data_IF_225247574894
#
_entry.id   IF_225247574894
#
_cell.length_a   1.000
_cell.length_b   1.000
_cell.length_c   1.000
_cell.angle_alpha   90.00
_cell.angle_beta   90.00
_cell.angle_gamma   90.00
#
_symmetry.space_group_name_H-M   'P 1'
#
loop_
_entity.id
_entity.type
_entity.pdbx_description
1 polymer ?
#
# COMPACT_ATOMS: atom_id res chain seq x y z
N UNK A 1 -9.78 -9.40 -4.26
CA UNK A 1 -9.15 -8.59 -2.71
C UNK A 1 -8.79 -10.16 -2.28
N UNK A 2 -7.10 -10.00 -2.09
CA UNK A 2 -6.37 -11.50 -1.71
C UNK A 2 -5.83 -10.90 -0.07
N UNK A 3 -6.26 -10.15 0.61
CA UNK A 3 -5.28 -9.41 1.85
C UNK A 3 -6.26 -9.92 2.94
N UNK A 4 -6.03 -10.74 3.59
CA UNK A 4 -5.87 -11.11 4.59
C UNK A 4 -5.17 -10.41 5.81
N UNK A 5 -5.98 -9.13 6.62
CA UNK A 5 -6.08 -8.26 7.90
C UNK A 5 -6.01 -9.12 9.31
N UNK A 6 -4.64 -8.83 9.31
CA UNK A 6 -4.97 -9.09 10.86
C UNK A 6 -4.32 -8.34 11.76
N UNK A 7 -6.09 -7.68 12.39
CA UNK A 7 -5.80 -6.23 14.17
C UNK A 7 -5.06 -7.07 14.85
N UNK A 8 -4.02 -6.39 15.29
CA UNK A 8 -3.05 -6.67 17.01
C UNK A 8 -3.53 -5.57 17.47
N UNK A 9 -3.76 -6.00 19.06
CA UNK A 9 -4.07 -5.10 19.99
C UNK A 9 -2.58 -4.86 20.45
N UNK A 10 -2.03 -3.74 20.49
CA UNK A 10 -0.90 -3.08 21.21
C UNK A 10 -1.82 -1.97 22.28
N UNK A 11 -1.56 -1.59 23.29
CA UNK A 11 -1.75 -0.49 24.16
C UNK A 11 -1.79 0.29 23.38
N UNK A 12 -2.11 1.18 23.36
CA UNK A 12 -2.32 2.34 22.54
C UNK A 12 -2.55 2.33 21.22
N UNK A 13 -4.08 2.42 21.21
CA UNK A 13 -4.11 3.48 19.88
C UNK A 13 -3.68 3.16 18.42
N UNK A 14 -2.84 1.94 18.49
CA UNK A 14 -2.35 1.14 17.12
C UNK A 14 -2.46 -0.03 16.83
N UNK A 15 -3.51 -0.03 16.00
CA UNK A 15 -3.57 -1.24 15.78
C UNK A 15 -2.61 -1.71 14.51
N UNK A 16 -2.38 -2.98 14.34
CA UNK A 16 -1.04 -3.09 13.56
C UNK A 16 -2.04 -4.00 12.65
N UNK A 17 -2.09 -3.98 11.31
CA UNK A 17 -2.99 -4.60 9.84
C UNK A 17 -1.90 -4.95 9.06
N UNK A 18 -1.86 -6.47 9.51
CA UNK A 18 -0.66 -7.06 8.78
C UNK A 18 -1.30 -7.88 7.30
N UNK A 19 -1.14 -7.44 6.10
CA UNK A 19 -1.27 -7.99 5.06
C UNK A 19 -0.35 -9.47 4.24
N UNK A 20 -0.67 -10.05 3.83
CA UNK A 20 -0.33 -11.40 3.22
C UNK A 20 -0.31 -12.03 1.69
N UNK A 21 0.29 -11.57 0.70
CA UNK A 21 0.00 -12.30 -0.11
C UNK A 21 1.48 -13.07 -0.45
N UNK A 22 1.84 -14.31 -0.43
CA UNK A 22 3.32 -14.75 -0.82
C UNK A 22 3.60 -14.81 0.70
N UNK A 23 5.08 -14.86 0.40
CA UNK A 23 6.56 -14.69 1.48
C UNK A 23 6.07 -13.44 1.91
N UNK A 24 5.61 -12.18 1.66
CA UNK A 24 5.46 -10.91 1.61
C UNK A 24 5.25 -10.55 2.86
N UNK A 25 5.40 -10.31 3.95
CA UNK A 25 4.25 -9.68 5.42
C UNK A 25 4.49 -8.19 5.37
N UNK A 26 3.28 -7.27 4.94
CA UNK A 26 3.12 -6.31 5.18
C UNK A 26 2.63 -5.73 6.43
N UNK A 27 3.38 -5.01 7.42
CA UNK A 27 2.63 -4.65 8.57
C UNK A 27 2.67 -3.19 8.55
N UNK A 28 1.18 -2.82 9.37
CA UNK A 28 0.72 -1.34 8.90
C UNK A 28 0.31 -0.86 9.97
N UNK A 29 0.97 0.14 11.34
CA UNK A 29 0.80 0.65 12.25
C UNK A 29 -0.06 1.24 11.92
N UNK A 30 -1.03 1.31 12.75
CA UNK A 30 -2.56 2.82 11.92
C UNK A 30 -2.70 3.14 13.48
N UNK A 31 -2.89 4.55 13.48
CA UNK A 31 -3.28 5.13 14.85
C UNK A 31 -4.59 6.16 13.97
N UNK A 32 -5.54 5.50 15.01
CA UNK A 32 -6.85 6.05 15.13
C UNK A 32 -7.50 7.41 16.06
N UNK A 33 -8.07 8.49 15.56
CA UNK A 33 -8.26 9.38 16.52
C UNK A 33 -9.59 9.32 17.13
N UNK A 34 -9.79 9.51 18.15
CA UNK A 34 -11.46 9.59 18.14
C UNK A 34 -12.50 10.30 17.71
N UNK A 35 -11.90 11.59 17.10
CA UNK A 35 -12.37 12.56 16.29
C UNK A 35 -12.36 11.63 14.83
N UNK A 36 -12.33 10.46 14.02
CA UNK A 36 -11.59 9.63 12.79
C UNK A 36 -12.90 10.20 11.85
N UNK A 37 -13.91 10.68 12.04
CA UNK A 37 -14.81 11.96 10.98
C UNK A 37 -14.33 12.94 10.74
N UNK A 38 -13.22 13.73 11.14
CA UNK A 38 -12.54 15.19 11.18
C UNK A 38 -11.37 15.12 10.58
N UNK A 39 -10.72 13.83 11.42
CA UNK A 39 -9.30 13.46 11.04
C UNK A 39 -9.15 12.04 10.37
N UNK A 40 -7.99 12.37 9.65
CA UNK A 40 -7.71 10.88 9.21
C UNK A 40 -7.13 10.02 9.93
N UNK A 41 -6.78 8.44 9.78
CA UNK A 41 -6.01 7.73 10.41
C UNK A 41 -4.62 7.83 9.36
N UNK A 42 -3.96 7.53 10.47
CA UNK A 42 -2.31 8.04 9.98
C UNK A 42 -1.80 6.48 9.91
N UNK A 43 -1.47 6.03 8.93
CA UNK A 43 -0.67 4.64 8.67
C UNK A 43 0.72 5.33 8.44
N UNK A 44 1.70 3.91 9.69
CA UNK A 44 3.04 3.59 9.18
C UNK A 44 3.43 2.34 8.54
N UNK A 45 4.23 2.03 7.42
CA UNK A 45 4.41 1.15 6.78
C UNK A 45 5.93 0.14 7.17
N UNK A 46 5.78 -1.09 7.38
CA UNK A 46 7.21 -2.02 7.39
C UNK A 46 6.47 -3.22 6.39
N UNK A 47 7.38 -3.39 4.98
CA UNK A 47 7.41 -4.33 4.50
C UNK A 47 8.36 -5.15 5.05
N UNK A 48 8.44 -6.65 4.83
CA UNK A 48 9.18 -7.48 5.56
C UNK A 48 9.03 -8.65 4.72
N UNK A 49 9.76 -8.45 3.22
CA UNK A 49 10.05 -9.15 2.05
C UNK A 49 11.63 -8.66 1.55
N UNK A 50 12.35 -10.21 1.45
CA UNK A 50 13.71 -10.37 1.14
C UNK A 50 14.57 -9.13 1.98
N UNK A 51 13.88 -9.08 3.37
CA UNK A 51 14.64 -8.00 4.53
C UNK A 51 13.58 -6.89 4.62
N UNK A 52 13.85 -6.18 5.74
CA UNK A 52 13.22 -5.28 6.25
C UNK A 52 13.27 -3.96 5.61
N UNK A 53 12.13 -3.58 5.13
CA UNK A 53 11.65 -2.36 3.93
C UNK A 53 11.07 -1.50 5.01
N UNK A 54 11.08 -0.07 5.48
CA UNK A 54 10.78 1.20 5.64
C UNK A 54 10.68 1.95 4.90
N UNK A 55 10.37 3.08 5.97
CA UNK A 55 10.22 4.54 4.78
C UNK A 55 11.37 5.44 4.93
N UNK A 56 12.35 4.93 6.37
CA UNK A 56 13.76 5.38 5.82
C UNK A 56 14.06 4.80 5.29
N UNK A 57 14.39 3.42 4.36
CA UNK A 57 15.53 2.96 3.61
C UNK A 57 14.54 2.72 2.13
N UNK A 58 13.37 2.48 1.72
CA UNK A 58 13.03 2.58 0.95
C UNK A 58 11.75 3.65 0.58
N UNK A 59 12.49 4.00 -0.82
CA UNK A 59 11.41 5.48 -1.33
C UNK A 59 9.69 4.87 -1.80
N UNK A 60 9.89 3.69 -2.14
CA UNK A 60 8.39 3.46 -2.19
C UNK A 60 7.66 2.67 -1.04
N UNK A 61 8.61 2.36 -0.46
CA UNK A 61 7.21 2.33 0.71
C UNK A 61 6.92 3.85 1.77
N UNK A 62 8.16 5.33 1.16
CA UNK A 62 7.70 6.20 1.83
C UNK A 62 6.37 6.85 0.49
N UNK A 63 6.79 6.21 -0.65
CA UNK A 63 5.32 6.48 -1.50
C UNK A 63 4.38 6.03 -1.28
N UNK A 64 3.99 4.53 -0.98
CA UNK A 64 3.13 3.97 -0.58
C UNK A 64 1.84 4.76 0.74
N UNK A 65 3.03 5.11 1.66
CA UNK A 65 2.70 6.02 3.00
C UNK A 65 2.00 6.93 2.78
N UNK A 66 3.00 7.97 1.66
CA UNK A 66 2.23 8.82 0.91
C UNK A 66 0.87 8.72 0.05
N UNK A 67 0.74 7.98 -0.09
CA UNK A 67 -0.60 7.59 -0.81
C UNK A 67 -2.02 6.95 -0.43
N UNK A 68 -1.79 6.98 1.38
CA UNK A 68 -2.65 6.68 1.79
C UNK A 68 -2.97 7.20 3.06
N UNK A 69 -1.78 8.40 3.39
CA UNK A 69 -1.71 9.24 4.63
C UNK A 69 -1.92 11.05 3.59
N UNK A 70 -1.71 11.20 2.64
CA UNK A 70 -1.37 12.92 1.81
C UNK A 70 -3.03 12.67 1.21
N UNK A 71 -2.82 11.54 0.41
CA UNK A 71 -4.04 11.31 -0.96
C UNK A 71 -5.09 11.19 -0.24
N UNK A 72 -5.95 11.04 1.31
CA UNK A 72 -6.33 10.34 1.93
C UNK A 72 -8.20 11.39 1.11
N UNK A 73 -7.76 12.30 1.08
CA UNK A 73 -9.01 13.60 0.60
C UNK A 73 -9.61 12.43 -0.97
N UNK A 74 -8.76 11.74 -1.66
CA UNK A 74 -9.35 11.01 -2.91
C UNK A 74 -10.46 10.32 -2.65
N UNK A 75 -9.82 9.28 -1.27
CA UNK A 75 -10.11 8.46 -0.58
C UNK A 75 -11.63 8.45 0.29
N UNK A 76 -12.18 10.23 0.44
CA UNK A 76 -13.33 10.45 1.17
C UNK A 76 -14.27 10.20 0.28
N UNK A 77 -15.03 8.86 1.02
CA UNK A 77 -16.27 9.08 0.33
C UNK A 77 -17.40 9.64 0.49
N UNK A 78 -18.66 9.93 -0.20
CA UNK A 78 -20.08 10.59 0.68
C UNK A 78 -19.75 10.73 1.94
N UNK A 79 -19.94 11.88 2.35
CA UNK A 79 -20.46 12.86 3.82
C UNK A 79 -21.34 11.39 4.55
N UNK A 80 -21.30 10.89 5.96
CA UNK A 80 -20.41 11.09 6.77
C UNK A 80 -18.61 10.37 6.42
N UNK A 81 -18.23 10.11 5.43
CA UNK A 81 -17.25 9.73 5.47
C UNK A 81 -16.59 8.62 6.47
N UNK A 82 -17.83 7.93 6.96
CA UNK A 82 -17.00 6.69 7.48
C UNK A 82 -16.18 5.33 6.90
N UNK A 83 -16.61 5.40 5.71
CA UNK A 83 -15.49 4.45 4.80
C UNK A 83 -14.09 5.26 4.54
N UNK A 84 -13.49 5.77 4.84
CA UNK A 84 -12.51 6.29 4.95
C UNK A 84 -10.94 5.77 4.97
N UNK A 85 -11.17 5.06 6.25
CA UNK A 85 -10.14 3.74 6.72
C UNK A 85 -10.30 2.62 5.89
N UNK A 86 -11.47 1.83 5.46
CA UNK A 86 -11.84 0.66 4.41
C UNK A 86 -11.16 1.51 3.76
N UNK A 87 -10.89 2.66 2.93
CA UNK A 87 -11.07 2.87 1.64
C UNK A 87 -9.29 3.13 1.75
N UNK A 88 -8.49 3.72 3.01
CA UNK A 88 -7.15 4.23 2.84
C UNK A 88 -6.34 2.19 2.56
N UNK A 89 -7.19 1.60 3.53
CA UNK A 89 -6.94 -0.09 3.57
C UNK A 89 -6.89 -0.86 2.45
N UNK A 90 -7.82 -0.71 1.48
CA UNK A 90 -8.17 -1.04 0.14
C UNK A 90 -7.01 -0.48 -1.20
N UNK A 91 -7.07 0.94 -0.95
CA UNK A 91 -5.75 1.58 -1.29
C UNK A 91 -4.08 0.97 -1.15
N UNK A 92 -4.45 0.79 0.14
CA UNK A 92 -2.88 0.02 0.92
C UNK A 92 -2.88 -1.15 -0.10
N UNK A 93 -3.80 -2.03 0.22
CA UNK A 93 -3.76 -3.54 -1.05
C UNK A 93 -2.86 -3.26 -1.77
N UNK A 94 -4.19 -2.82 -3.12
CA UNK A 94 -3.81 -1.89 -3.93
C UNK A 94 -1.94 -1.86 -4.67
N UNK A 95 -1.82 -0.70 -3.75
CA UNK A 95 -0.52 -0.69 -3.78
C UNK A 95 0.77 -1.52 -3.90
N UNK A 96 0.18 -2.36 -3.00
CA UNK A 96 0.82 -3.48 -2.07
C UNK A 96 1.07 -4.29 -3.27
N UNK A 97 -0.11 -4.53 -3.89
CA UNK A 97 -0.30 -5.71 -5.47
C UNK A 97 0.95 -4.97 -6.10
N UNK A 98 1.06 -3.58 -7.01
CA UNK A 98 1.74 -3.23 -7.62
C UNK A 98 2.73 -3.04 -7.13
N UNK A 99 3.30 -2.47 -5.74
CA UNK A 99 4.89 -2.94 -5.50
C UNK A 99 5.55 -3.99 -5.60
N UNK A 100 4.56 -5.44 -5.43
CA UNK A 100 5.03 -6.67 -5.42
C UNK A 100 4.55 -7.29 -6.78
N UNK A 101 4.71 -7.12 -7.89
CA UNK A 101 4.25 -7.42 -9.00
C UNK A 101 4.94 -6.59 -9.84
N UNK A 102 5.60 -5.44 -9.63
CA UNK A 102 6.35 -4.67 -10.84
C UNK A 102 7.86 -4.70 -10.03
N UNK A 103 8.21 -5.39 -8.73
CA UNK A 103 9.55 -5.55 -8.17
C UNK A 103 10.27 -6.22 -9.63
N UNK A 104 11.40 -5.98 -9.82
CA UNK A 104 11.79 -6.63 -10.34
C UNK A 104 12.60 -7.97 -9.73
N UNK A 105 12.72 -9.13 -10.16
CA UNK A 105 12.68 -10.11 -10.13
C UNK A 105 13.79 -10.49 -10.75
N UNK A 106 15.50 -10.70 -10.11
CA UNK A 106 16.67 -11.43 -10.95
C UNK A 106 16.21 -12.23 -11.82
N UNK A 107 16.83 -11.99 -13.18
CA UNK A 107 16.45 -12.65 -13.83
C UNK A 107 16.60 -14.00 -14.14
N UNK A 108 17.92 -14.39 -13.09
CA UNK A 108 18.89 -15.82 -12.65
C UNK A 108 17.79 -16.72 -12.44
N UNK A 109 16.60 -16.43 -11.81
CA UNK A 109 16.02 -17.93 -11.36
C UNK A 109 14.81 -18.17 -12.32
N UNK A 110 14.96 -19.42 -13.13
CA UNK A 110 14.04 -19.89 -14.02
C UNK A 110 13.23 -20.46 -13.29
N UNK A 111 12.29 -19.65 -12.59
CA UNK A 111 10.48 -20.72 -11.57
C UNK A 111 9.77 -19.36 -12.12
N UNK A 112 8.58 -19.71 -11.73
CA UNK A 112 7.23 -19.42 -11.83
C UNK A 112 7.44 -18.05 -10.91
N UNK A 113 6.94 -16.57 -11.55
CA UNK A 113 6.64 -15.83 -10.62
C UNK A 113 6.35 -15.98 -9.47
N UNK A 114 6.66 -15.07 -8.56
CA UNK A 114 5.97 -15.33 -7.28
C UNK A 114 4.80 -14.57 -6.91
N UNK A 115 5.01 -13.67 -7.75
CA UNK A 115 3.74 -12.66 -8.04
C UNK A 115 3.07 -12.49 -9.47
N UNK A 116 2.04 -12.62 -9.86
CA UNK A 116 1.85 -12.37 -11.43
C UNK A 116 1.50 -10.95 -11.80
N UNK A 117 2.07 -10.72 -12.70
CA UNK A 117 1.49 -9.11 -13.56
C UNK A 117 0.26 -9.26 -13.63
N UNK A 118 -0.64 -9.33 -12.96
CA UNK A 118 -2.16 -8.80 -13.28
C UNK A 118 -2.83 -7.35 -13.55
N UNK A 119 -1.71 -6.48 -12.91
CA UNK A 119 -2.40 -5.02 -12.99
C UNK A 119 -1.82 -4.36 -14.35
N UNK A 120 -2.48 -3.55 -15.06
CA UNK A 120 -1.99 -3.03 -16.38
C UNK A 120 -1.45 -1.72 -14.95
N UNK A 121 -0.16 -1.36 -15.65
CA UNK A 121 0.57 -0.28 -15.80
C UNK A 121 0.93 0.46 -16.73
N UNK A 122 0.80 1.78 -16.96
CA UNK A 122 1.21 2.68 -18.30
C UNK A 122 2.59 2.42 -18.16
N UNK A 123 3.45 2.88 -17.23
CA UNK A 123 5.01 2.50 -17.15
C UNK A 123 5.18 2.04 -15.68
N UNK A 124 6.43 1.11 -15.69
CA UNK A 124 7.15 0.03 -14.23
C UNK A 124 7.41 1.38 -13.30
N UNK A 125 8.38 1.76 -13.62
CA UNK A 125 9.12 2.91 -13.33
C UNK A 125 9.19 3.85 -14.01
N UNK A 126 9.60 5.37 -13.05
CA UNK A 126 9.98 6.46 -13.61
C UNK A 126 10.95 7.45 -12.64
N UNK A 127 11.62 8.07 -13.67
CA UNK A 127 12.90 9.03 -12.63
C UNK A 127 14.47 8.02 -12.24
N UNK A 128 15.29 8.75 -11.36
CA UNK A 128 16.11 7.66 -10.70
C UNK A 128 16.02 7.14 -9.85
N UNK A 129 14.79 7.17 -8.41
CA UNK A 129 14.32 6.87 -8.04
C UNK A 129 13.83 5.14 -8.28
N UNK A 130 13.54 5.27 -9.46
CA UNK A 130 12.90 3.85 -10.07
C UNK A 130 11.44 4.03 -9.24
N UNK A 131 10.51 5.10 -8.70
CA UNK A 131 8.86 5.22 -8.13
C UNK A 131 8.18 4.06 -9.17
N UNK A 132 7.40 3.71 -8.54
CA UNK A 132 6.29 2.85 -9.07
C UNK A 132 4.60 3.51 -9.37
N UNK A 133 4.13 3.42 -10.26
CA UNK A 133 3.17 3.87 -10.50
C UNK A 133 1.43 3.63 -9.35
N UNK A 134 1.54 4.08 -8.67
CA UNK A 134 0.76 4.13 -7.05
C UNK A 134 -0.44 4.70 -7.35
N UNK A 135 -0.83 5.76 -8.60
CA UNK A 135 -2.23 6.19 -8.45
C UNK A 135 -2.79 5.78 -9.66
N UNK A 136 -4.03 5.12 -8.62
CA UNK A 136 -5.07 4.74 -9.91
C UNK A 136 -5.86 5.31 -10.29
N UNK A 137 -6.16 5.29 -11.74
CA UNK A 137 -7.09 5.84 -12.12
C UNK A 137 -8.61 5.56 -12.82
N UNK A 138 -9.67 5.80 -11.60
CA UNK A 138 -11.05 4.83 -11.87
C UNK A 138 -11.42 4.66 -13.46
N UNK A 139 -11.65 5.21 -13.89
CA UNK A 139 -12.24 5.96 -15.12
C UNK A 139 -11.65 5.05 -16.38
N UNK A 140 -10.74 4.58 -16.61
CA UNK A 140 -9.46 4.43 -17.41
C UNK A 140 -9.34 3.17 -16.95
N UNK A 141 -8.97 2.68 -15.79
CA UNK A 141 -8.46 1.10 -14.87
C UNK A 141 -7.10 1.16 -14.89
N UNK A 142 -6.15 1.95 -15.11
CA UNK A 142 -4.78 1.81 -15.39
C UNK A 142 -3.78 2.22 -14.12
N UNK A 143 -2.53 1.91 -13.94
CA UNK A 143 -1.99 2.55 -12.80
C UNK A 143 -1.08 3.83 -13.53
N UNK A 144 -1.01 4.86 -12.85
CA UNK A 144 0.01 6.08 -13.58
C UNK A 144 1.20 6.51 -12.26
N UNK A 145 2.19 7.02 -12.13
CA UNK A 145 2.83 7.71 -11.48
C UNK A 145 2.41 8.94 -11.42
N UNK A 146 2.39 9.74 -10.02
CA UNK A 146 2.18 10.94 -9.47
C UNK A 146 2.89 11.88 -10.28
#
# INVERSE_FOLDING_TARGET
>A
LRGLFCLGTAPGLARDVSALPGSAKLQAAVVLNPGYSTLPPIFSLCLNWKGERTSSNDDNIRAMESEVNVSYKELWGPKPGYQLLTNQLQRLCMVLDVYLETESHDTSVEGPKEFPQEKMCLRLVRGPTRMKPFKFNYPQGFFSHR
#
